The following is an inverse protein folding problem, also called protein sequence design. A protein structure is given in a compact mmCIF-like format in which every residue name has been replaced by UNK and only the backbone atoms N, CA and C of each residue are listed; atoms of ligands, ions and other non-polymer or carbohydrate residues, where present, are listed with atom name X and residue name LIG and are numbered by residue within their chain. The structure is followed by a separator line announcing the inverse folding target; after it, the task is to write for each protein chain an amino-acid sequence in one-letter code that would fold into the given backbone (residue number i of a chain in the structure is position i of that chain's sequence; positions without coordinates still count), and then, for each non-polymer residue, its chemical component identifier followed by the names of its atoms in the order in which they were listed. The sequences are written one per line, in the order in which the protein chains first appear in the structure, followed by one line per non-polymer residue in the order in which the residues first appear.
data_IF_627435180248
#
_entry.id   IF_627435180248
#
_cell.length_a   1.000
_cell.length_b   1.000
_cell.length_c   1.000
_cell.angle_alpha   90.00
_cell.angle_beta   90.00
_cell.angle_gamma   90.00
#
_symmetry.space_group_name_H-M   'P 1'
#
loop_
_entity.id
_entity.type
_entity.pdbx_description
1 polymer ?
#
# COMPACT_ATOMS: atom_id res chain seq x y z
N UNK A 1 20.16 -17.76 -22.05
CA UNK A 1 19.47 -16.40 -20.66
C UNK A 1 18.95 -17.17 -19.43
N UNK A 2 17.95 -18.20 -19.24
CA UNK A 2 17.85 -18.97 -17.91
C UNK A 2 19.01 -19.30 -17.11
N UNK A 3 20.44 -19.84 -17.96
CA UNK A 3 21.20 -20.71 -17.96
C UNK A 3 22.00 -19.86 -17.28
N UNK A 4 22.17 -18.57 -18.10
CA UNK A 4 23.44 -17.74 -17.69
C UNK A 4 22.65 -17.27 -16.20
N UNK A 5 21.14 -16.58 -16.01
CA UNK A 5 21.20 -15.83 -15.28
C UNK A 5 21.47 -16.69 -13.74
N UNK A 6 20.78 -17.98 -14.04
CA UNK A 6 21.44 -18.97 -12.69
C UNK A 6 22.35 -18.89 -12.44
N UNK A 7 23.32 -19.27 -13.59
CA UNK A 7 24.85 -19.46 -13.36
C UNK A 7 25.56 -18.30 -12.45
N UNK A 8 24.99 -17.23 -12.83
CA UNK A 8 25.24 -15.90 -12.47
C UNK A 8 24.89 -15.48 -10.27
N UNK A 9 23.47 -15.90 -10.48
CA UNK A 9 23.16 -15.81 -9.75
C UNK A 9 23.66 -16.71 -8.05
N UNK A 10 24.42 -18.08 -9.03
CA UNK A 10 24.94 -19.08 -7.60
C UNK A 10 26.04 -18.63 -7.46
N UNK A 11 27.08 -17.68 -8.48
CA UNK A 11 28.56 -17.06 -8.81
C UNK A 11 28.26 -15.96 -7.58
N UNK A 12 27.52 -15.16 -7.62
CA UNK A 12 27.58 -14.54 -6.48
C UNK A 12 26.71 -14.08 -5.15
N UNK A 13 26.18 -15.76 -5.04
CA UNK A 13 25.78 -16.28 -3.48
C UNK A 13 26.74 -17.47 -3.53
N UNK A 14 27.55 -17.84 -4.03
CA UNK A 14 28.59 -19.29 -3.83
C UNK A 14 27.37 -20.22 -3.44
N UNK A 15 26.09 -20.29 -4.22
CA UNK A 15 25.39 -21.41 -3.53
C UNK A 15 24.99 -22.05 -5.17
N UNK A 16 25.15 -23.45 -5.19
CA UNK A 16 25.19 -24.10 -6.51
C UNK A 16 24.02 -25.07 -6.37
N UNK A 17 23.32 -25.08 -5.09
CA UNK A 17 22.46 -25.92 -4.31
C UNK A 17 20.46 -25.33 -4.88
N UNK A 18 20.60 -23.88 -4.81
CA UNK A 18 19.79 -23.18 -4.88
C UNK A 18 18.73 -22.91 -5.88
N UNK A 19 19.05 -23.85 -6.98
CA UNK A 19 17.96 -23.96 -7.86
C UNK A 19 17.57 -25.33 -8.25
N UNK A 20 17.60 -26.25 -7.31
CA UNK A 20 17.83 -28.07 -7.95
C UNK A 20 16.34 -28.22 -8.05
N UNK A 21 15.19 -27.51 -7.73
CA UNK A 21 13.73 -27.52 -7.71
C UNK A 21 13.20 -26.63 -8.87
N UNK A 22 14.39 -26.14 -9.82
CA UNK A 22 13.61 -24.95 -10.57
C UNK A 22 14.07 -23.80 -10.53
N UNK A 23 14.18 -22.82 -11.28
CA UNK A 23 14.77 -21.81 -11.83
C UNK A 23 13.14 -20.91 -11.28
N UNK A 24 12.36 -20.79 -10.69
CA UNK A 24 11.03 -19.63 -10.89
C UNK A 24 11.09 -20.64 -9.50
N UNK A 25 10.75 -22.10 -8.94
CA UNK A 25 10.98 -22.51 -7.78
C UNK A 25 11.93 -21.92 -6.86
N UNK A 26 12.96 -22.01 -6.91
CA UNK A 26 13.93 -21.29 -6.65
C UNK A 26 13.90 -19.60 -5.94
N UNK A 27 13.59 -18.96 -6.44
CA UNK A 27 13.33 -17.61 -6.90
C UNK A 27 12.04 -17.51 -5.92
N UNK A 28 11.08 -18.36 -6.00
CA UNK A 28 9.43 -17.81 -5.31
C UNK A 28 9.49 -17.46 -4.19
N UNK A 29 9.80 -17.70 -3.25
CA UNK A 29 10.40 -16.86 -1.82
C UNK A 29 10.64 -15.15 -1.58
N UNK A 30 11.42 -15.01 -3.01
CA UNK A 30 12.15 -13.88 -2.81
C UNK A 30 13.68 -13.22 -1.99
N UNK A 31 13.79 -14.50 -1.29
CA UNK A 31 15.03 -13.96 -0.51
C UNK A 31 16.05 -14.17 -1.46
N UNK A 32 15.91 -15.09 -1.60
CA UNK A 32 17.52 -15.47 -2.97
C UNK A 32 17.51 -14.14 -3.92
N UNK A 33 16.68 -13.12 -4.06
CA UNK A 33 16.85 -12.15 -4.67
C UNK A 33 16.89 -11.05 -3.56
N UNK A 34 16.54 -10.74 -2.43
CA UNK A 34 16.70 -9.67 -2.03
C UNK A 34 18.61 -9.84 -1.38
N UNK A 35 18.86 -11.11 -1.25
CA UNK A 35 20.41 -11.55 -0.71
C UNK A 35 21.07 -10.94 -2.07
N UNK A 36 21.07 -10.89 -3.50
CA UNK A 36 21.57 -10.95 -4.40
C UNK A 36 21.76 -9.50 -4.29
N UNK A 37 20.63 -8.95 -4.21
CA UNK A 37 20.96 -7.50 -4.09
C UNK A 37 21.46 -6.35 -3.30
N UNK A 38 21.65 -7.67 -2.10
CA UNK A 38 22.61 -7.22 -0.68
C UNK A 38 24.19 -7.41 -0.89
N UNK A 39 24.06 -8.37 -2.29
CA UNK A 39 25.44 -9.09 -2.44
C UNK A 39 26.12 -7.67 -3.50
N UNK A 40 25.28 -7.25 -4.21
CA UNK A 40 25.56 -6.56 -5.01
C UNK A 40 25.90 -4.36 -4.63
N UNK A 41 25.10 -4.34 -3.95
CA UNK A 41 25.61 -3.52 -2.18
C UNK A 41 24.79 -3.59 -1.20
N UNK A 42 25.73 -3.35 -0.46
CA UNK A 42 25.73 -4.57 0.97
C UNK A 42 24.65 -2.82 1.64
N UNK A 43 24.13 -3.26 2.14
CA UNK A 43 23.57 -2.77 3.34
C UNK A 43 21.79 -1.98 2.43
N UNK A 44 21.60 -2.29 1.38
CA UNK A 44 20.36 -1.43 0.56
C UNK A 44 18.96 -1.81 0.69
N UNK A 45 19.44 -3.31 1.33
CA UNK A 45 17.38 -3.59 2.26
C UNK A 45 17.90 -4.59 3.15
N UNK A 46 16.85 -4.22 4.28
CA UNK A 46 16.98 -5.19 5.54
C UNK A 46 16.90 -6.51 5.20
N UNK A 47 17.28 -7.53 6.00
CA UNK A 47 17.41 -9.14 5.93
C UNK A 47 15.64 -9.46 5.58
N UNK A 48 16.24 -10.31 4.73
CA UNK A 48 14.36 -10.84 4.39
C UNK A 48 13.61 -11.73 5.51
N UNK A 49 12.39 -11.67 4.40
CA UNK A 49 11.36 -12.30 6.23
C UNK A 49 11.58 -13.85 6.02
N UNK A 50 11.86 -14.61 7.14
CA UNK A 50 11.55 -15.61 7.83
C UNK A 50 10.81 -16.93 7.29
N UNK A 51 9.64 -15.86 7.10
CA UNK A 51 8.01 -16.96 7.12
C UNK A 51 7.79 -17.39 5.71
N UNK A 52 7.43 -18.81 5.44
CA UNK A 52 6.78 -19.44 4.60
C UNK A 52 5.28 -19.08 3.75
N UNK A 53 4.77 -17.95 4.64
CA UNK A 53 3.62 -17.14 4.21
C UNK A 53 3.74 -16.49 2.87
N UNK A 54 2.56 -16.49 1.92
CA UNK A 54 2.47 -16.33 1.36
C UNK A 54 3.05 -14.58 1.11
N UNK A 55 2.26 -13.57 1.71
CA UNK A 55 2.21 -11.93 2.03
C UNK A 55 3.57 -12.18 2.16
N UNK A 56 4.37 -12.84 2.86
CA UNK A 56 5.42 -12.56 3.37
C UNK A 56 6.47 -12.89 2.11
N UNK A 57 6.57 -13.77 1.58
CA UNK A 57 7.08 -14.17 0.22
C UNK A 57 6.98 -12.72 -1.16
N UNK A 58 5.76 -12.54 -1.37
CA UNK A 58 4.92 -11.33 -2.03
C UNK A 58 5.92 -10.23 -1.79
N UNK A 59 6.06 -9.93 0.10
CA UNK A 59 6.49 -8.55 0.60
C UNK A 59 8.55 -8.30 0.37
N UNK A 60 9.19 -9.81 0.31
CA UNK A 60 10.43 -9.90 -0.15
C UNK A 60 10.05 -9.48 -1.41
N UNK A 61 9.86 -10.32 -2.36
CA UNK A 61 10.27 -9.73 -3.98
C UNK A 61 9.64 -8.56 -4.39
N UNK A 62 9.04 -7.69 -3.88
CA UNK A 62 8.29 -6.31 -3.79
C UNK A 62 9.41 -5.33 -3.37
N UNK A 63 10.48 -6.05 -1.79
CA UNK A 63 11.31 -4.87 -1.72
C UNK A 63 12.30 -5.37 -2.39
N UNK A 64 12.89 -6.40 -3.13
CA UNK A 64 13.68 -6.64 -3.75
C UNK A 64 13.79 -5.99 -5.36
N UNK A 65 12.71 -5.38 -5.66
CA UNK A 65 11.81 -4.22 -6.82
C UNK A 65 12.08 -3.34 -6.77
N UNK A 66 11.88 -2.75 -5.66
CA UNK A 66 11.90 -1.48 -5.61
C UNK A 66 13.80 -0.74 -4.93
N UNK A 67 14.10 -2.22 -4.53
CA UNK A 67 16.00 -1.96 -4.57
C UNK A 67 16.57 -1.61 -6.02
N UNK A 68 15.68 -3.12 -6.86
CA UNK A 68 16.40 -2.79 -8.09
C UNK A 68 15.99 -1.72 -8.88
N UNK A 69 14.82 -0.83 -8.88
CA UNK A 69 14.92 0.87 -9.18
C UNK A 69 15.95 1.98 -8.99
N UNK A 70 16.36 1.77 -7.47
CA UNK A 70 17.14 2.43 -6.75
C UNK A 70 18.77 2.59 -7.29
N UNK A 71 18.88 1.13 -7.66
CA UNK A 71 20.41 0.59 -8.22
C UNK A 71 20.33 0.91 -9.98
N UNK A 72 18.86 1.45 -10.62
CA UNK A 72 18.90 2.23 -12.08
C UNK A 72 18.25 1.50 -12.79
N UNK A 73 18.01 0.37 -12.36
CA UNK A 73 16.95 -0.85 -13.49
C UNK A 73 16.09 0.28 -13.78
N UNK A 74 15.81 0.31 -15.44
CA UNK A 74 14.57 0.72 -15.42
C UNK A 74 13.36 0.31 -15.22
N UNK A 75 12.13 1.34 -15.07
CA UNK A 75 10.87 0.91 -14.46
C UNK A 75 10.22 -0.27 -15.87
N UNK A 76 10.27 0.03 -17.22
CA UNK A 76 9.88 -1.26 -17.89
C UNK A 76 10.49 -2.38 -18.02
N UNK A 77 11.54 -2.94 -17.22
CA UNK A 77 12.35 -4.16 -17.17
C UNK A 77 12.29 -4.38 -16.18
N UNK A 78 11.46 -3.73 -15.17
CA UNK A 78 10.37 -4.68 -13.88
C UNK A 78 9.40 -4.99 -14.00
N UNK A 79 9.20 -6.48 -13.31
CA UNK A 79 8.17 -7.17 -13.22
C UNK A 79 7.80 -7.05 -12.34
N UNK A 80 6.27 -7.35 -12.37
CA UNK A 80 5.00 -7.63 -10.64
C UNK A 80 5.43 -8.84 -10.21
N UNK A 81 5.30 -8.41 -8.63
CA UNK A 81 5.08 -9.57 -7.51
C UNK A 81 4.52 -11.03 -8.48
N UNK A 82 3.86 -10.67 -9.22
CA UNK A 82 2.76 -12.44 -9.59
C UNK A 82 3.30 -12.93 -10.27
N UNK A 83 4.04 -11.90 -11.40
CA UNK A 83 4.72 -12.61 -12.22
C UNK A 83 5.69 -13.62 -11.65
N UNK A 84 6.39 -13.94 -11.10
CA UNK A 84 7.29 -14.67 -10.41
C UNK A 84 6.94 -15.26 -9.48
N UNK A 85 5.22 -14.94 -8.11
CA UNK A 85 5.18 -15.58 -7.10
C UNK A 85 4.04 -17.09 -7.74
N UNK A 86 3.54 -16.55 -8.42
CA UNK A 86 2.85 -17.43 -9.76
C UNK A 86 3.27 -18.10 -10.84
N UNK A 87 4.37 -17.63 -10.94
CA UNK A 87 5.53 -17.88 -12.23
C UNK A 87 4.32 -17.92 -13.83
N UNK A 88 4.13 -16.44 -14.10
CA UNK A 88 2.75 -16.44 -14.63
C UNK A 88 3.85 -15.75 -16.21
N UNK A 89 4.82 -15.16 -15.59
CA UNK A 89 5.78 -14.44 -16.74
C UNK A 89 7.25 -14.55 -15.97
N UNK A 90 8.15 -15.50 -16.34
CA UNK A 90 9.29 -15.88 -16.24
C UNK A 90 10.27 -15.25 -16.70
N UNK A 91 9.54 -15.18 -18.18
CA UNK A 91 10.52 -14.00 -18.98
C UNK A 91 10.74 -12.58 -18.90
N UNK A 92 9.91 -12.41 -18.08
CA UNK A 92 9.90 -10.31 -17.34
C UNK A 92 11.09 -10.74 -16.64
N UNK A 93 10.55 -11.83 -15.23
CA UNK A 93 11.73 -11.98 -14.46
C UNK A 93 13.23 -12.23 -14.82
N UNK A 94 13.44 -12.94 -15.64
CA UNK A 94 14.60 -12.91 -16.95
C UNK A 94 15.64 -11.60 -16.93
N UNK A 95 14.34 -11.07 -17.94
CA UNK A 95 14.69 -9.64 -18.54
C UNK A 95 14.98 -8.95 -17.41
N UNK A 96 14.60 -8.85 -15.98
CA UNK A 96 15.16 -8.05 -14.96
C UNK A 96 16.06 -8.14 -14.36
N UNK A 97 16.69 -9.75 -14.24
CA UNK A 97 17.69 -9.98 -13.79
C UNK A 97 18.94 -10.06 -14.78
N UNK A 98 19.07 -9.87 -15.88
CA UNK A 98 20.17 -9.17 -17.02
C UNK A 98 20.07 -7.86 -17.09
N UNK A 99 18.93 -7.12 -16.91
CA UNK A 99 19.13 -5.76 -16.41
C UNK A 99 19.58 -5.37 -15.06
N UNK A 100 19.57 -6.02 -13.81
CA UNK A 100 20.08 -6.01 -12.88
C UNK A 100 22.05 -6.06 -13.31
N UNK A 101 22.08 -7.19 -13.89
CA UNK A 101 23.00 -7.00 -14.07
C UNK A 101 24.23 -6.41 -14.68
N UNK A 102 23.77 -5.43 -15.77
CA UNK A 102 24.00 -4.32 -16.05
C UNK A 102 24.03 -3.26 -15.59
N UNK A 103 23.18 -3.15 -14.56
CA UNK A 103 23.02 -2.21 -13.49
C UNK A 103 24.50 -1.94 -12.79
N UNK A 104 24.68 -3.69 -12.27
CA UNK A 104 25.36 -3.36 -10.82
C UNK A 104 26.82 -3.37 -11.78
N UNK A 105 26.90 -3.51 -13.55
CA UNK A 105 28.47 -3.29 -13.57
C UNK A 105 28.74 -1.83 -13.71
N UNK A 106 27.59 -1.02 -13.44
CA UNK A 106 27.93 0.93 -13.90
C UNK A 106 28.41 0.98 -12.12
N UNK A 107 28.19 0.38 -11.01
CA UNK A 107 28.48 0.68 -9.43
C UNK A 107 29.93 0.18 -9.43
N UNK A 108 30.21 1.44 -8.98
CA UNK A 108 32.01 1.37 -8.61
C UNK A 108 32.65 0.46 -7.43
N UNK A 109 31.43 0.20 -6.77
CA UNK A 109 31.24 -0.79 -5.70
C UNK A 109 31.33 -2.17 -5.91
N UNK A 110 30.89 -2.43 -6.97
CA UNK A 110 30.45 -3.86 -7.48
C UNK A 110 31.68 -4.50 -7.76
N UNK A 111 32.19 -6.19 -6.89
CA UNK A 111 33.82 -6.95 -7.20
C UNK A 111 33.07 -8.48 -7.62
N UNK A 112 31.74 -8.16 -8.60
CA UNK A 112 31.25 -9.70 -8.83
C UNK A 112 31.31 -9.98 -10.17
N UNK A 113 30.56 -11.29 -10.43
CA UNK A 113 30.66 -11.73 -11.65
C UNK A 113 29.59 -10.74 -12.76
N UNK A 114 30.15 -11.06 -14.13
CA UNK A 114 29.24 -9.78 -15.08
C UNK A 114 28.52 -10.93 -15.66
N UNK A 115 26.94 -10.59 -15.51
CA UNK A 115 26.09 -10.50 -16.22
C UNK A 115 25.59 -9.74 -17.05
N UNK A 116 25.67 -9.84 -18.70
CA UNK A 116 25.05 -9.03 -19.55
C UNK A 116 25.93 -7.87 -20.33
N UNK A 117 25.55 -6.99 -21.65
CA UNK A 117 26.64 -6.41 -22.10
C UNK A 117 26.62 -5.31 -21.36
N UNK A 118 27.51 -4.97 -21.34
CA UNK A 118 28.37 -3.39 -20.63
C UNK A 118 27.77 -2.46 -21.69
N UNK A 119 27.25 -1.48 -20.62
CA UNK A 119 26.38 -0.07 -20.71
C UNK A 119 27.38 0.85 -21.19
N UNK A 120 27.41 1.15 -22.42
CA UNK A 120 28.57 1.80 -22.82
C UNK A 120 28.39 3.43 -22.25
N UNK A 121 29.26 3.69 -21.82
CA UNK A 121 29.55 5.21 -21.11
C UNK A 121 29.95 6.04 -22.18
N UNK A 122 28.71 6.94 -21.89
CA UNK A 122 28.42 8.40 -23.34
C UNK A 122 30.35 9.03 -23.12
N UNK A 123 30.80 8.81 -24.14
CA UNK A 123 32.35 9.59 -24.42
C UNK A 123 31.50 10.59 -24.73
N UNK A 124 31.51 11.83 -23.71
CA UNK A 124 30.93 13.66 -24.32
C UNK A 124 32.41 14.00 -24.80
N UNK A 125 32.40 13.82 -26.33
CA UNK A 125 33.72 14.10 -26.77
C UNK A 125 33.81 15.61 -27.30
N UNK A 126 34.34 16.72 -25.88
CA UNK A 126 33.88 17.97 -26.27
C UNK A 126 34.79 18.38 -27.72
N UNK A 127 33.73 18.87 -28.52
CA UNK A 127 34.69 19.15 -30.26
C UNK A 127 35.15 20.46 -30.08
N UNK A 128 34.48 21.21 -28.81
CA UNK A 128 34.94 22.64 -28.38
C UNK A 128 36.52 22.81 -28.82
N UNK A 129 37.58 21.99 -27.96
CA UNK A 129 39.21 21.94 -28.26
C UNK A 129 39.69 21.73 -29.89
N UNK A 130 39.02 21.22 -30.63
CA UNK A 130 39.64 21.54 -32.11
C UNK A 130 39.46 22.47 -32.66
N UNK A 131 38.48 23.25 -32.43
CA UNK A 131 37.85 24.14 -33.40
C UNK A 131 38.89 25.66 -33.32
N UNK A 132 39.36 25.77 -31.64
CA UNK A 132 40.42 26.67 -31.48
C UNK A 132 41.97 26.09 -32.34
N UNK A 133 41.86 25.38 -32.20
CA UNK A 133 43.78 24.91 -32.60
C UNK A 133 43.78 25.24 -34.23
N UNK A 134 43.13 25.01 -35.15
CA UNK A 134 42.56 25.90 -36.43
C UNK A 134 42.66 26.95 -36.70
N UNK A 135 42.14 27.78 -35.89
CA UNK A 135 42.18 29.41 -35.46
C UNK A 135 43.63 29.98 -35.07
N UNK A 136 44.26 29.54 -34.40
CA UNK A 136 45.10 30.02 -33.62
C UNK A 136 46.29 29.42 -34.44
N UNK A 137 46.36 28.83 -35.49
CA UNK A 137 47.12 28.63 -36.02
C UNK A 137 47.62 29.60 -37.67
N UNK A 138 46.80 30.01 -37.78
CA UNK A 138 46.58 31.27 -38.64
C UNK A 138 46.79 32.89 -38.27
N UNK A 139 46.87 32.54 -37.08
CA UNK A 139 47.21 34.56 -35.95
C UNK A 139 48.62 34.18 -35.68
N UNK A 140 49.61 33.39 -35.75
CA UNK A 140 50.96 33.81 -35.22
C UNK A 140 51.83 33.64 -36.07
N UNK A 141 52.10 34.75 -37.24
CA UNK A 141 52.94 34.98 -38.07
C UNK A 141 52.93 36.26 -38.25
N UNK A 142 52.70 37.49 -38.44
CA UNK A 142 52.91 38.76 -38.85
C UNK A 142 53.30 39.70 -37.65
N UNK A 143 54.73 39.40 -37.11
CA UNK A 143 55.44 40.82 -36.82
C UNK A 143 56.18 41.63 -37.79
N UNK A 144 55.74 43.29 -38.19
CA UNK A 144 55.96 43.35 -39.02
C UNK A 144 57.28 44.00 -38.82
N UNK A 145 58.70 43.68 -39.89
CA UNK A 145 59.92 44.85 -39.97
C UNK A 145 60.27 44.93 -41.19
N UNK A 146 60.34 45.76 -42.07
CA UNK A 146 60.75 46.33 -43.38
C UNK A 146 60.10 46.33 -44.43
N UNK A 147 59.92 48.07 -45.43
CA UNK A 147 59.31 48.06 -46.66
C UNK A 147 59.94 47.59 -47.77
N UNK A 148 59.99 46.13 -48.34
CA UNK A 148 60.65 46.17 -49.81
C UNK A 148 59.90 46.19 -50.92
N UNK A 149 59.75 46.91 -51.70
CA UNK A 149 58.95 47.30 -53.07
C UNK A 149 59.05 45.97 -53.64
N UNK A 150 58.16 45.51 -53.89
CA UNK A 150 57.56 44.81 -55.21
C UNK A 150 56.34 45.46 -56.10
N UNK A 151 56.92 46.01 -57.35
CA UNK A 151 56.21 46.44 -58.34
C UNK A 151 54.47 46.56 -58.57
N UNK A 152 53.64 47.16 -58.51
CA UNK A 152 52.60 47.15 -59.90
C UNK A 152 52.27 46.67 -60.20
N UNK A 153 51.39 45.72 -60.23
CA UNK A 153 49.89 45.28 -61.11
C UNK A 153 49.05 45.74 -60.79
N UNK A 154 48.20 46.42 -62.49
CA UNK A 154 47.41 47.79 -62.54
C UNK A 154 45.91 46.37 -61.89
N UNK A 155 44.92 47.20 -61.96
CA UNK A 155 43.14 46.87 -62.05
C UNK A 155 42.50 46.57 -60.41
N UNK A 156 41.37 47.24 -59.57
CA UNK A 156 40.51 48.31 -60.56
C UNK A 156 39.82 48.75 -59.82
N UNK A 157 39.39 50.41 -59.60
CA UNK A 157 38.44 50.74 -58.32
C UNK A 157 37.09 50.61 -58.72
N UNK A 158 36.89 49.48 -57.66
CA UNK A 158 35.62 48.59 -57.25
C UNK A 158 35.80 48.18 -56.62
N UNK A 159 36.22 47.91 -55.23
CA UNK A 159 36.68 46.91 -54.45
C UNK A 159 36.50 47.75 -52.76
N UNK A 160 36.41 48.56 -52.54
CA UNK A 160 35.86 49.17 -51.54
C UNK A 160 34.66 49.22 -50.47
N UNK A 161 33.45 49.05 -51.71
CA UNK A 161 31.84 49.03 -51.09
C UNK A 161 31.93 47.52 -50.96
N UNK A 162 32.69 46.85 -51.64
CA UNK A 162 32.12 45.03 -51.43
C UNK A 162 33.31 44.61 -50.00
N UNK A 163 33.76 45.24 -49.90
CA UNK A 163 34.85 45.24 -48.63
C UNK A 163 34.23 45.52 -47.27
N UNK A 164 33.45 46.82 -47.47
CA UNK A 164 33.10 47.03 -46.62
C UNK A 164 32.00 46.62 -46.16
N UNK A 165 30.94 46.13 -46.91
CA UNK A 165 29.45 44.96 -47.14
C UNK A 165 29.96 44.27 -46.53
N UNK A 166 31.36 43.36 -46.98
CA UNK A 166 31.95 42.02 -46.39
C UNK A 166 32.08 42.16 -44.31
N UNK A 167 32.82 43.40 -43.88
CA UNK A 167 32.74 43.82 -42.79
C UNK A 167 31.84 44.12 -42.26
N UNK A 168 30.57 44.80 -42.65
CA UNK A 168 29.52 45.09 -41.74
C UNK A 168 28.31 43.49 -42.20
N UNK A 169 28.56 42.96 -42.85
CA UNK A 169 28.02 41.61 -42.19
C UNK A 169 28.73 40.40 -41.71
N UNK A 170 29.84 40.81 -41.51
CA UNK A 170 30.95 39.87 -40.58
C UNK A 170 30.38 40.52 -39.26
N UNK A 171 30.33 41.70 -38.99
CA UNK A 171 29.95 42.71 -37.84
C UNK A 171 28.24 42.17 -37.23
N UNK A 172 27.66 42.32 -37.96
CA UNK A 172 26.23 41.99 -37.86
C UNK A 172 25.99 39.94 -37.55
N UNK A 173 26.80 39.50 -38.17
CA UNK A 173 26.87 37.92 -37.67
C UNK A 173 27.61 37.45 -36.23
N UNK A 174 28.25 38.43 -36.11
CA UNK A 174 29.03 38.62 -34.41
C UNK A 174 28.44 39.17 -33.49
N UNK A 175 27.54 40.35 -33.85
CA UNK A 175 26.24 40.30 -32.92
C UNK A 175 25.21 39.37 -32.56
N UNK A 176 25.05 38.39 -33.69
CA UNK A 176 23.86 37.63 -33.87
C UNK A 176 24.49 36.43 -32.91
N UNK A 177 25.64 35.47 -32.95
CA UNK A 177 26.32 34.80 -32.06
C UNK A 177 26.11 35.43 -30.83
N UNK A 178 26.99 36.71 -30.41
CA UNK A 178 26.94 36.90 -29.07
C UNK A 178 25.01 37.23 -28.34
N UNK A 179 24.50 37.69 -29.22
CA UNK A 179 22.73 37.76 -28.84
C UNK A 179 22.23 36.12 -28.59
N UNK A 180 22.38 35.18 -29.06
CA UNK A 180 22.33 33.79 -29.09
C UNK A 180 22.72 33.24 -28.15
N UNK A 181 24.22 33.83 -27.61
CA UNK A 181 24.74 32.94 -26.46
C UNK A 181 24.43 33.61 -25.47
N UNK A 182 23.76 34.79 -25.11
CA UNK A 182 23.07 35.48 -23.78
C UNK A 182 21.71 34.40 -24.01
N UNK A 183 20.99 34.47 -24.94
CA UNK A 183 19.60 34.06 -25.05
C UNK A 183 19.76 32.42 -24.24
N UNK A 184 21.22 31.58 -24.92
CA UNK A 184 21.12 30.15 -24.16
C UNK A 184 21.46 30.23 -22.88
N UNK A 185 22.51 31.22 -22.30
CA UNK A 185 23.11 31.54 -20.88
C UNK A 185 21.56 31.44 -19.94
N UNK A 186 20.59 32.73 -20.74
CA UNK A 186 19.44 32.84 -19.92
C UNK A 186 18.61 31.53 -20.11
N UNK A 187 18.35 30.25 -20.46
CA UNK A 187 17.28 29.22 -21.00
C UNK A 187 18.13 28.74 -20.03
N UNK A 188 19.35 28.41 -20.05
CA UNK A 188 20.10 27.12 -18.81
C UNK A 188 20.04 27.71 -17.54
N UNK A 189 20.16 29.12 -17.43
CA UNK A 189 19.75 29.74 -15.72
C UNK A 189 18.13 29.68 -15.45
N UNK A 190 17.14 29.58 -16.14
CA UNK A 190 15.87 29.30 -16.20
C UNK A 190 15.55 27.88 -15.78
N UNK A 191 16.09 26.76 -16.76
CA UNK A 191 16.07 25.33 -16.48
C UNK A 191 16.85 24.93 -15.28
N UNK A 192 18.12 25.66 -14.63
CA UNK A 192 18.21 25.48 -13.10
C UNK A 192 17.42 25.96 -12.25
N UNK A 193 16.80 27.02 -12.61
CA UNK A 193 15.64 27.72 -11.67
C UNK A 193 14.64 27.13 -11.40
N UNK A 194 14.17 26.65 -12.46
CA UNK A 194 13.03 25.42 -12.49
C UNK A 194 13.05 24.04 -12.13
N UNK A 195 14.30 23.11 -11.55
CA UNK A 195 14.66 22.44 -11.33
C UNK A 195 15.31 22.83 -9.52
N UNK A 196 15.62 24.03 -9.45
CA UNK A 196 15.57 23.95 -7.91
C UNK A 196 14.10 24.34 -6.76
N UNK A 197 13.00 25.09 -8.16
CA UNK A 197 12.01 25.06 -7.71
C UNK A 197 10.70 24.00 -7.82
N UNK A 198 11.95 23.12 -8.57
CA UNK A 198 10.62 21.60 -8.45
C UNK A 198 11.39 20.71 -7.44
N UNK A 199 13.01 21.08 -6.47
CA UNK A 199 13.29 20.39 -5.81
C UNK A 199 12.55 20.29 -4.26
N UNK A 200 12.20 21.81 -4.56
CA UNK A 200 11.77 22.99 -2.85
C UNK A 200 10.55 22.31 -2.84
N UNK A 201 9.74 22.38 -3.99
CA UNK A 201 8.33 21.55 -4.28
C UNK A 201 8.15 20.00 -3.41
N UNK A 202 9.09 18.88 -4.19
CA UNK A 202 9.36 18.01 -3.80
C UNK A 202 9.85 17.93 -1.94
N UNK A 203 10.40 18.69 -1.46
CA UNK A 203 10.50 19.13 0.05
C UNK A 203 9.45 19.19 0.65
N UNK A 204 8.99 20.28 0.14
CA UNK A 204 7.47 20.81 1.12
C UNK A 204 6.25 19.67 0.68
N UNK A 205 6.46 19.16 -0.02
CA UNK A 205 5.04 17.47 0.02
C UNK A 205 5.88 16.77 0.98
N UNK A 206 7.35 16.59 0.89
CA UNK A 206 7.47 15.27 1.88
C UNK A 206 7.41 15.66 3.01
N UNK A 207 8.13 17.32 3.58
CA UNK A 207 6.99 17.86 5.02
C UNK A 207 5.82 17.48 5.40
N UNK A 208 4.93 17.88 3.86
CA UNK A 208 3.46 17.77 4.48
C UNK A 208 2.80 15.93 4.58
N UNK A 209 3.80 15.61 3.75
CA UNK A 209 3.13 13.88 3.71
C UNK A 209 3.65 13.09 5.47
N UNK A 210 5.03 14.09 5.79
CA UNK A 210 5.18 14.13 6.98
C UNK A 210 4.60 14.41 8.37
N UNK A 211 3.89 15.23 8.00
CA UNK A 211 3.25 15.93 9.05
C UNK A 211 1.51 14.96 8.97
N UNK A 212 0.95 15.10 8.24
CA UNK A 212 -0.26 14.34 7.86
C UNK A 212 -0.19 12.59 8.47
N UNK A 213 1.28 11.98 8.37
CA UNK A 213 1.15 10.51 9.01
C UNK A 213 1.70 10.89 10.74
N UNK A 214 1.95 12.06 10.93
CA UNK A 214 1.76 12.21 12.30
C UNK A 214 0.51 12.24 12.80
N UNK A 215 0.05 12.57 11.77
CA UNK A 215 -1.51 13.20 12.91
C UNK A 215 -2.04 12.46 12.51
N UNK A 216 -2.17 11.55 11.48
CA UNK A 216 -3.05 9.90 11.74
C UNK A 216 -2.51 8.96 12.23
N UNK A 217 -0.86 9.26 12.71
CA UNK A 217 -0.62 8.39 13.70
C UNK A 217 -0.86 8.60 15.18
N UNK A 218 -0.98 9.98 15.29
CA UNK A 218 -1.97 10.16 16.78
C UNK A 218 -3.41 9.75 16.95
N UNK A 219 -4.57 10.10 15.86
CA UNK A 219 -5.52 9.43 15.86
C UNK A 219 -6.04 8.23 16.04
N UNK A 220 -4.97 7.21 15.07
CA UNK A 220 -5.07 6.05 15.34
C UNK A 220 -4.54 5.38 16.30
N UNK A 221 -3.48 5.95 17.21
CA UNK A 221 -3.03 5.36 18.77
C UNK A 221 -4.68 6.01 19.46
N UNK A 222 -5.25 7.09 19.51
CA UNK A 222 -6.33 7.56 20.46
C UNK A 222 -7.17 6.25 19.99
N UNK A 223 -7.68 6.13 18.96
CA UNK A 223 -8.58 4.81 18.46
C UNK A 223 -8.26 4.01 19.17
N UNK A 224 -7.22 3.40 18.97
CA UNK A 224 -6.81 2.03 19.87
C UNK A 224 -6.98 1.94 21.04
N UNK A 225 -6.60 3.39 21.90
CA UNK A 225 -6.75 3.27 22.98
C UNK A 225 -8.16 2.75 23.56
N UNK A 226 -9.07 4.03 22.78
CA UNK A 226 -10.51 3.57 23.39
C UNK A 226 -11.34 2.53 22.79
N UNK A 227 -10.67 1.80 21.87
CA UNK A 227 -11.03 0.43 21.73
C UNK A 227 -10.56 -0.65 22.46
N UNK A 228 -9.07 -0.09 23.04
CA UNK A 228 -8.60 -1.28 24.22
C UNK A 228 -9.54 -0.76 25.51
N UNK A 229 -9.75 0.11 26.27
CA UNK A 229 -10.63 0.75 27.25
C UNK A 229 -11.88 0.06 27.12
N UNK A 230 -12.33 -0.14 25.83
CA UNK A 230 -13.95 -0.48 26.04
C UNK A 230 -14.11 -2.31 25.98
N UNK A 231 -13.06 -2.78 25.31
CA UNK A 231 -12.85 -4.13 25.31
C UNK A 231 -13.20 -4.24 26.76
N UNK A 232 -11.62 -3.74 27.90
CA UNK A 232 -11.16 -3.91 29.08
C UNK A 232 -12.73 -3.68 30.29
N UNK A 233 -13.31 -3.03 29.66
CA UNK A 233 -14.50 -2.37 30.68
C UNK A 233 -15.93 -3.45 30.55
N UNK A 234 -16.21 -3.67 29.31
CA UNK A 234 -17.01 -5.42 28.69
C UNK A 234 -16.44 -6.69 29.35
N UNK A 235 -15.42 -6.75 29.60
CA UNK A 235 -14.80 -7.80 29.89
C UNK A 235 -15.08 -7.97 31.75
N UNK A 236 -14.83 -6.51 32.29
CA UNK A 236 -14.73 -6.34 33.87
C UNK A 236 -16.43 -6.58 34.02
N UNK A 237 -17.82 -5.89 33.30
CA UNK A 237 -18.99 -6.32 33.22
C UNK A 237 -19.33 -7.49 33.19
N UNK A 238 -19.00 -8.29 32.17
CA UNK A 238 -19.30 -9.88 31.89
C UNK A 238 -18.68 -10.52 33.07
N UNK A 239 -17.47 -10.39 33.82
CA UNK A 239 -16.98 -10.98 35.15
C UNK A 239 -17.33 -10.60 36.48
N UNK A 240 -18.27 -9.76 36.26
CA UNK A 240 -19.08 -8.98 37.28
C UNK A 240 -20.69 -9.74 37.55
N UNK A 241 -20.99 -9.80 35.73
CA UNK A 241 -22.62 -10.48 36.15
C UNK A 241 -22.18 -12.17 36.12
N UNK A 242 -21.24 -12.72 35.58
CA UNK A 242 -20.94 -14.25 36.06
C UNK A 242 -20.38 -14.68 36.99
N UNK A 243 -19.85 -13.20 38.88
CA UNK A 243 -19.92 -13.90 39.85
C UNK A 243 -21.31 -13.38 40.70
N UNK A 244 -21.94 -12.36 40.06
CA UNK A 244 -23.18 -12.38 40.70
C UNK A 244 -24.19 -13.65 39.98
N UNK A 245 -24.03 -13.90 39.26
CA UNK A 245 -24.79 -15.23 38.52
C UNK A 245 -24.74 -16.78 39.52
N UNK A 246 -23.32 -16.99 40.27
CA UNK A 246 -22.47 -17.42 40.67
C UNK A 246 -23.15 -17.55 42.25
N UNK A 247 -23.14 -16.40 42.61
CA UNK A 247 -23.77 -16.27 43.86
C UNK A 247 -25.62 -16.04 44.13
N UNK A 248 -25.95 -16.10 43.19
CA UNK A 248 -27.49 -16.28 43.00
C UNK A 248 -27.56 -17.68 42.54
N UNK A 249 -27.36 -18.66 41.93
CA UNK A 249 -26.97 -19.91 42.00
C UNK A 249 -26.78 -20.46 43.32
N UNK A 250 -25.61 -20.08 44.56
CA UNK A 250 -25.10 -20.40 45.42
C UNK A 250 -26.66 -20.46 46.52
N UNK A 251 -27.20 -18.66 46.49
CA UNK A 251 -28.74 -18.93 47.11
C UNK A 251 -29.53 -19.69 47.36
N UNK A 252 -30.06 -19.69 45.76
CA UNK A 252 -31.13 -20.74 45.48
C UNK A 252 -31.00 -22.42 45.66
N UNK A 253 -29.81 -22.77 45.30
CA UNK A 253 -29.23 -23.90 46.28
C UNK A 253 -29.30 -23.96 47.72
N UNK A 254 -28.88 -22.89 48.60
CA UNK A 254 -29.20 -22.42 49.94
C UNK A 254 -30.58 -22.78 49.92
N UNK A 255 -31.60 -22.25 49.60
CA UNK A 255 -33.53 -21.90 50.08
C UNK A 255 -33.87 -23.42 49.71
N UNK A 256 -33.44 -24.25 48.33
CA UNK A 256 -33.75 -25.80 48.45
C UNK A 256 -33.09 -26.80 49.96
N UNK A 257 -31.83 -26.17 50.32
CA UNK A 257 -31.61 -26.93 51.20
C UNK A 257 -32.52 -26.60 52.82
N UNK A 258 -32.59 -25.47 52.90
CA UNK A 258 -33.78 -24.87 54.36
C UNK A 258 -34.53 -25.23 53.46
N UNK A 259 -35.46 -25.41 52.45
CA UNK A 259 -37.17 -25.57 52.00
C UNK A 259 -37.19 -27.26 52.75
N UNK A 260 -35.92 -28.04 52.06
CA UNK A 260 -36.04 -29.37 52.23
C UNK A 260 -35.97 -29.74 53.87
N UNK A 261 -35.57 -29.04 54.66
CA UNK A 261 -35.17 -28.92 56.14
C UNK A 261 -36.36 -28.83 56.59
N UNK A 262 -36.96 -27.93 56.47
CA UNK A 262 -38.11 -27.79 56.71
C UNK A 262 -39.57 -28.44 56.12
N UNK A 263 -39.34 -28.73 55.17
CA UNK A 263 -40.29 -30.06 54.92
C UNK A 263 -40.19 -31.95 55.75
N UNK A 264 -39.12 -31.97 56.25
CA UNK A 264 -38.50 -32.73 57.14
C UNK A 264 -38.92 -32.62 58.16
N UNK A 265 -38.66 -31.72 58.81
CA UNK A 265 -39.01 -30.65 60.34
C UNK A 265 -41.39 -31.55 60.79
N UNK A 266 -41.50 -30.97 59.27
CA UNK A 266 -43.13 -31.01 59.24
C UNK A 266 -43.37 -32.59 59.48
N UNK A 267 -42.55 -33.11 58.41
CA UNK A 267 -42.74 -35.15 58.66
C UNK A 267 -42.90 -35.45 59.75
N UNK A 268 -41.60 -34.81 60.89
CA UNK A 268 -41.59 -35.75 62.23
C UNK A 268 -42.36 -34.85 63.01
N UNK A 269 -42.59 -33.54 63.25
CA UNK A 269 -44.22 -33.16 63.67
C UNK A 269 -45.31 -33.98 63.53
N UNK A 270 -45.94 -34.19 62.37
CA UNK A 270 -46.90 -35.34 62.04
C UNK A 270 -46.25 -36.37 62.26
N UNK A 271 -45.46 -36.94 62.52
CA UNK A 271 -44.72 -38.38 63.02
C UNK A 271 -45.35 -38.69 64.47
N UNK A 272 -45.11 -37.06 65.06
CA UNK A 272 -45.36 -37.23 66.58
C UNK A 272 -46.23 -37.07 66.38
N UNK A 273 -47.18 -36.38 66.28
CA UNK A 273 -48.67 -36.09 66.19
C UNK A 273 -49.47 -37.47 66.19
N UNK A 274 -48.78 -38.48 65.57
CA UNK A 274 -49.84 -39.63 65.34
C UNK A 274 -49.22 -40.57 65.89
N UNK A 275 -48.13 -40.60 66.79
CA UNK A 275 -47.72 -41.21 67.71
C UNK A 275 -48.66 -40.82 68.91
N UNK A 276 -48.68 -39.86 69.27
CA UNK A 276 -50.03 -38.95 69.99
C UNK A 276 -51.46 -39.62 70.12
N UNK A 277 -51.82 -39.45 69.43
CA UNK A 277 -53.10 -40.58 68.77
C UNK A 277 -53.37 -42.14 68.90
N UNK A 278 -51.68 -42.70 68.20
CA UNK A 278 -51.82 -44.19 68.84
C UNK A 278 -51.88 -44.52 70.06
N UNK A 279 -51.48 -43.40 71.22
CA UNK A 279 -51.16 -44.07 72.51
C UNK A 279 -52.79 -43.88 73.52
N UNK A 280 -53.53 -42.68 72.72
CA UNK A 280 -54.84 -42.32 72.69
C UNK A 280 -55.55 -43.69 72.53
N UNK A 281 -55.52 -44.48 71.85
CA UNK A 281 -56.68 -45.47 71.01
C UNK A 281 -56.68 -46.91 71.79
N UNK A 282 -56.03 -47.41 72.94
CA UNK A 282 -55.64 -48.62 73.63
C UNK A 282 -56.60 -49.14 74.49
N UNK A 283 -58.05 -48.45 74.47
CA UNK A 283 -58.92 -49.08 75.73
C UNK A 283 -59.93 -48.49 75.66
N UNK A 284 -60.86 -50.07 74.73
CA UNK A 284 -62.00 -50.50 74.75
C UNK A 284 -62.11 -51.81 74.12
N UNK A 285 -63.00 -52.93 74.01
CA UNK A 285 -63.37 -54.20 73.73
C UNK A 285 -64.34 -54.23 73.17
N UNK A 286 -64.45 -54.82 71.76
CA UNK A 286 -65.51 -55.80 71.74
C UNK A 286 -66.59 -55.65 71.83
N UNK A 287 -67.77 -55.89 70.86
CA UNK A 287 -69.24 -56.30 70.66
C UNK A 287 -70.29 -56.23 69.37
N UNK A 288 -70.77 -56.91 69.23
CA UNK A 288 -72.13 -56.84 68.50
C UNK A 288 -72.67 -56.00 66.80
N UNK A 289 -72.78 -56.86 66.10
CA UNK A 289 -73.84 -57.24 65.26
C UNK A 289 -73.84 -55.89 64.10
N UNK A 290 -74.37 -56.69 62.84
CA UNK A 290 -74.47 -55.75 61.93
C UNK A 290 -75.72 -55.34 61.67
N UNK A 291 -76.50 -53.75 60.93
CA UNK A 291 -77.59 -53.87 59.79
C UNK A 291 -77.29 -52.73 58.60
N UNK A 292 -78.28 -52.45 58.47
CA UNK A 292 -78.47 -52.88 56.63
C UNK A 292 -77.55 -51.93 55.51
N UNK A 293 -77.65 -52.17 54.80
CA UNK A 293 -76.75 -51.03 53.42
C UNK A 293 -78.34 -50.07 53.00
N UNK A 294 -78.03 -48.63 53.86
CA UNK A 294 -78.83 -47.61 53.29
C UNK A 294 -78.23 -46.08 53.73
N UNK A 295 -77.20 -46.07 54.00
CA UNK A 295 -76.49 -44.72 54.27
C UNK A 295 -75.12 -44.52 54.23
N UNK A 296 -74.41 -45.61 53.04
CA UNK A 296 -73.21 -45.24 52.89
C UNK A 296 -72.96 -44.01 51.51
N UNK A 297 -74.41 -43.55 51.07
CA UNK A 297 -74.29 -42.67 50.03
C UNK A 297 -74.09 -41.01 50.71
N UNK A 298 -74.43 -41.37 51.93
CA UNK A 298 -74.91 -39.83 52.22
C UNK A 298 -73.26 -39.37 53.15
N UNK A 299 -72.31 -40.05 53.22
CA UNK A 299 -70.73 -39.10 54.48
C UNK A 299 -69.92 -39.37 52.93
N UNK A 300 -70.38 -39.33 51.82
CA UNK A 300 -68.93 -38.89 50.88
C UNK A 300 -69.53 -37.66 49.74
N UNK A 301 -70.54 -37.32 50.29
CA UNK A 301 -70.65 -35.43 49.46
C UNK A 301 -70.88 -34.96 50.62
N UNK A 302 -70.34 -34.85 52.08
CA UNK A 302 -70.02 -34.00 53.12
C UNK A 302 -68.27 -33.65 53.10
N UNK A 303 -67.49 -34.24 52.55
CA UNK A 303 -66.09 -33.85 52.48
C UNK A 303 -65.78 -33.91 50.95
N UNK A 304 -66.51 -33.69 50.25
CA UNK A 304 -66.46 -32.66 48.77
C UNK A 304 -66.42 -31.15 49.13
N UNK A 305 -67.00 -30.90 50.13
CA UNK A 305 -67.62 -29.62 50.30
C UNK A 305 -66.36 -28.53 51.23
N UNK A 306 -65.51 -28.99 51.79
CA UNK A 306 -64.11 -28.54 52.75
C UNK A 306 -63.31 -28.61 51.56
N UNK A 307 -63.21 -29.03 50.40
CA UNK A 307 -62.06 -29.13 49.73
C UNK A 307 -61.96 -27.81 48.31
N UNK A 308 -62.78 -27.14 48.96
CA UNK A 308 -63.45 -25.80 47.95
C UNK A 308 -63.24 -24.23 48.65
N UNK A 309 -62.69 -24.30 49.17
CA UNK A 309 -61.97 -23.20 49.91
C UNK A 309 -60.26 -22.71 49.63
N UNK A 310 -59.72 -23.30 48.63
CA UNK A 310 -58.51 -22.96 48.87
C UNK A 310 -57.93 -22.98 46.70
N UNK A 311 -58.62 -22.29 46.01
CA UNK A 311 -58.43 -22.20 44.41
C UNK A 311 -58.80 -20.30 43.95
N UNK A 312 -58.80 -19.36 44.93
CA UNK A 312 -58.34 -18.53 45.04
C UNK A 312 -57.23 -17.54 45.94
N UNK A 313 -55.92 -18.31 45.03
CA UNK A 313 -55.21 -17.21 45.52
C UNK A 313 -53.76 -17.43 44.67
N UNK A 314 -53.51 -16.46 43.97
CA UNK A 314 -51.91 -16.23 43.34
C UNK A 314 -51.29 -17.07 42.85
N UNK A 315 -51.30 -16.32 41.47
CA UNK A 315 -50.54 -16.98 40.13
C UNK A 315 -49.24 -15.84 41.19
N UNK A 316 -47.71 -16.23 41.53
CA UNK A 316 -46.66 -15.73 40.62
C UNK A 316 -45.95 -16.91 39.99
N UNK A 317 -46.15 -17.26 38.73
CA UNK A 317 -45.37 -17.77 37.78
C UNK A 317 -45.32 -16.46 36.60
N UNK A 318 -44.85 -15.47 37.21
CA UNK A 318 -44.74 -14.20 36.02
C UNK A 318 -43.37 -13.26 36.74
N UNK A 319 -42.46 -13.49 37.86
CA UNK A 319 -41.77 -12.74 38.18
C UNK A 319 -40.29 -13.65 37.96
N UNK A 320 -39.75 -14.48 37.26
CA UNK A 320 -39.20 -14.95 37.54
C UNK A 320 -38.42 -14.77 36.19
N UNK A 321 -38.20 -13.65 35.27
CA UNK A 321 -37.85 -13.14 34.19
C UNK A 321 -37.98 -11.56 33.86
N UNK A 322 -37.24 -10.87 34.92
CA UNK A 322 -37.07 -9.15 34.76
C UNK A 322 -35.35 -9.28 34.42
N UNK A 323 -34.86 -9.46 34.05
CA UNK A 323 -33.30 -9.48 33.66
C UNK A 323 -33.32 -9.19 32.50
N UNK A 324 -33.74 -9.54 31.43
CA UNK A 324 -33.51 -9.51 29.62
C UNK A 324 -33.68 -7.59 29.61
N UNK A 325 -32.61 -6.77 29.73
CA UNK A 325 -33.24 -5.39 29.37
C UNK A 325 -33.27 -5.35 27.59
N UNK A 326 -34.71 -5.17 27.21
CA UNK A 326 -35.16 -4.48 26.76
C UNK A 326 -34.33 -4.91 25.09
N UNK A 327 -34.91 -5.20 24.16
CA UNK A 327 -34.50 -5.24 22.76
C UNK A 327 -34.52 -3.92 22.55
N UNK A 328 -33.40 -3.28 21.74
CA UNK A 328 -33.49 -1.24 21.41
C UNK A 328 -34.67 -1.35 20.84
N UNK A 329 -35.50 -0.35 21.16
CA UNK A 329 -36.67 -0.07 20.58
C UNK A 329 -37.25 0.39 19.33
N UNK A 330 -37.92 0.28 18.77
CA UNK A 330 -37.97 0.24 17.12
C UNK A 330 -37.43 1.55 16.66
N UNK A 331 -37.48 2.35 17.88
CA UNK A 331 -36.81 3.75 17.08
C UNK A 331 -35.26 3.95 17.16
N UNK A 332 -34.75 3.39 18.09
CA UNK A 332 -33.25 3.30 17.66
C UNK A 332 -32.39 2.37 16.68
N UNK A 333 -33.44 1.68 16.26
CA UNK A 333 -33.24 0.68 14.83
C UNK A 333 -33.74 1.28 13.97
N UNK A 334 -34.54 2.21 13.67
CA UNK A 334 -35.42 3.17 12.72
C UNK A 334 -34.02 4.29 12.75
N UNK A 335 -33.52 4.78 13.85
CA UNK A 335 -32.78 5.91 13.99
C UNK A 335 -31.09 5.74 13.02
N UNK A 336 -30.87 4.26 13.23
CA UNK A 336 -29.68 3.74 13.05
C UNK A 336 -29.62 3.52 11.31
N UNK A 337 -31.10 2.73 11.02
CA UNK A 337 -31.25 2.61 9.48
C UNK A 337 -31.11 3.64 8.79
N UNK A 338 -32.11 5.04 9.57
CA UNK A 338 -31.67 6.41 8.85
C UNK A 338 -30.14 7.06 8.62
N UNK A 339 -29.44 7.10 9.86
CA UNK A 339 -27.84 7.01 9.87
C UNK A 339 -27.26 6.33 8.76
N UNK A 340 -27.82 5.32 8.63
CA UNK A 340 -26.99 4.56 7.64
C UNK A 340 -27.27 5.06 6.26
N UNK A 341 -28.26 5.05 5.66
CA UNK A 341 -28.93 5.64 4.93
C UNK A 341 -28.49 7.17 4.41
N UNK A 342 -27.99 7.80 5.68
CA UNK A 342 -28.02 9.09 4.84
C UNK A 342 -26.19 8.82 4.54
N UNK A 343 -25.87 7.97 5.29
CA UNK A 343 -24.03 8.32 5.10
C UNK A 343 -23.79 7.15 3.79
N UNK A 344 -24.85 6.10 3.40
CA UNK A 344 -25.02 5.62 2.13
C UNK A 344 -24.74 6.62 0.75
N UNK A 345 -25.76 7.87 1.44
CA UNK A 345 -26.20 9.37 0.26
C UNK A 345 -25.18 9.66 0.30
N UNK A 346 -24.19 9.79 1.15
CA UNK A 346 -22.59 10.87 1.06
C UNK A 346 -21.94 10.03 0.42
N UNK A 347 -21.99 8.68 0.47
CA UNK A 347 -20.85 8.07 -0.12
C UNK A 347 -21.09 7.96 -1.38
N UNK A 348 -22.19 8.06 -2.08
CA UNK A 348 -22.80 7.84 -3.56
C UNK A 348 -22.38 9.17 -3.91
N UNK A 349 -22.35 10.72 -3.50
CA UNK A 349 -22.26 11.54 -4.27
C UNK A 349 -21.33 11.93 -3.74
N UNK A 350 -20.05 11.23 -2.81
CA UNK A 350 -18.39 11.62 -2.90
C UNK A 350 -17.80 10.90 -4.19
N UNK A 351 -18.30 9.48 -4.80
CA UNK A 351 -17.99 8.94 -5.58
C UNK A 351 -18.09 9.38 -6.85
N UNK A 352 -19.54 9.88 -6.97
CA UNK A 352 -19.69 10.73 -8.26
C UNK A 352 -18.93 12.03 -8.33
N UNK A 353 -18.39 12.46 -6.85
CA UNK A 353 -17.60 13.76 -7.53
C UNK A 353 -16.26 13.40 -7.77
N UNK A 354 -15.65 12.19 -7.10
CA UNK A 354 -14.66 11.86 -7.36
C UNK A 354 -14.48 11.42 -8.89
N UNK A 355 -15.53 10.64 -9.35
CA UNK A 355 -15.36 10.33 -10.86
C UNK A 355 -15.58 11.73 -11.53
N UNK A 356 -16.11 12.69 -11.58
CA UNK A 356 -15.98 13.84 -12.13
C UNK A 356 -14.66 14.51 -12.27
N UNK A 357 -13.98 14.26 -11.45
CA UNK A 357 -12.54 14.92 -10.53
C UNK A 357 -11.78 13.92 -12.09
N UNK A 358 -11.83 12.90 -11.95
CA UNK A 358 -10.69 11.74 -12.72
C UNK A 358 -10.95 12.09 -14.29
N UNK A 359 -12.63 12.33 -14.22
CA UNK A 359 -12.31 12.49 -16.00
C UNK A 359 -12.22 14.07 -16.11
N UNK A 360 -12.25 15.14 -15.18
CA UNK A 360 -11.49 16.34 -15.41
C UNK A 360 -9.74 16.06 -15.75
N UNK A 361 -9.33 15.34 -14.82
CA UNK A 361 -7.93 14.95 -15.01
C UNK A 361 -7.38 14.34 -16.54
N UNK A 362 -8.32 13.09 -16.56
CA UNK A 362 -8.02 12.78 -17.92
C UNK A 362 -8.44 13.81 -18.94
N UNK A 363 -9.19 14.69 -19.01
CA UNK A 363 -9.45 15.93 -20.39
C UNK A 363 -8.20 16.69 -19.88
N UNK A 364 -7.59 16.92 -19.07
CA UNK A 364 -6.01 17.47 -18.60
C UNK A 364 -4.94 16.96 -19.38
N UNK A 365 -5.50 15.66 -19.13
CA UNK A 365 -3.80 14.84 -19.54
C UNK A 365 -4.00 14.56 -21.22
N UNK A 366 -4.98 14.90 -21.93
CA UNK A 366 -4.99 14.28 -22.95
C UNK A 366 -5.05 15.63 -23.47
N UNK A 367 -5.49 17.21 -23.06
CA UNK A 367 -5.15 18.23 -23.67
C UNK A 367 -3.51 18.60 -23.52
N UNK A 368 -3.00 18.05 -22.87
CA UNK A 368 -1.88 18.44 -22.68
C UNK A 368 -0.56 17.48 -23.77
N UNK A 369 -1.13 15.83 -23.80
CA UNK A 369 -0.86 15.42 -24.85
C UNK A 369 -0.75 15.99 -25.90
N UNK A 370 -2.27 16.49 -26.66
CA UNK A 370 -1.85 17.54 -27.89
C UNK A 370 -0.96 18.50 -28.18
N UNK A 371 -0.71 19.46 -26.76
CA UNK A 371 -0.16 20.50 -27.18
C UNK A 371 1.52 19.63 -26.98
N UNK A 372 1.90 19.01 -26.82
CA UNK A 372 2.85 17.90 -26.56
C UNK A 372 3.38 17.39 -27.82
N UNK A 373 2.14 17.15 -28.43
CA UNK A 373 1.87 16.66 -30.13
C UNK A 373 2.19 18.15 -30.96
N UNK A 374 1.35 19.23 -31.02
CA UNK A 374 1.39 20.15 -31.61
C UNK A 374 2.83 21.16 -31.33
N UNK A 375 3.56 20.93 -30.51
CA UNK A 375 5.19 21.40 -29.76
C UNK A 375 6.00 20.66 -30.75
N UNK A 376 5.89 19.28 -30.60
CA UNK A 376 6.57 18.81 -31.87
C UNK A 376 6.16 18.82 -33.62
N UNK A 377 5.22 18.87 -33.39
CA UNK A 377 5.16 19.41 -34.89
C UNK A 377 5.62 20.74 -35.45
N UNK A 378 5.42 21.72 -34.44
CA UNK A 378 5.86 23.43 -34.92
C UNK A 378 7.52 23.10 -34.37
N UNK A 379 8.00 22.20 -33.64
CA UNK A 379 9.60 21.86 -33.89
C UNK A 379 10.18 21.35 -35.20
N UNK A 380 9.41 20.16 -35.76
CA UNK A 380 9.73 19.81 -36.91
C UNK A 380 9.22 20.72 -37.92
N UNK A 381 8.47 21.59 -37.88
CA UNK A 381 8.39 22.35 -39.18
C UNK A 381 9.68 23.73 -39.17
N UNK A 382 10.56 24.00 -38.35
CA UNK A 382 11.07 24.91 -37.87
C UNK A 382 12.68 24.42 -37.85
N UNK A 383 12.96 23.50 -38.71
CA UNK A 383 14.36 22.66 -39.29
C UNK A 383 14.58 22.31 -40.40
N UNK A 384 14.69 22.98 -41.42
CA UNK A 384 14.37 22.52 -43.04
C UNK A 384 15.72 21.14 -42.77
N UNK A 385 15.32 20.15 -43.34
CA UNK A 385 15.74 19.22 -44.24
C UNK A 385 17.18 19.45 -44.43
N UNK A 386 18.49 19.00 -43.86
CA UNK A 386 19.76 19.02 -44.46
C UNK A 386 19.22 18.40 -46.05
N UNK A 387 19.80 18.93 -46.69
CA UNK A 387 20.00 18.71 -48.55
C UNK A 387 21.15 17.57 -48.26
N UNK A 388 20.85 16.86 -48.39
CA UNK A 388 22.03 16.03 -48.88
C UNK A 388 22.52 16.18 -50.30
N UNK A 389 23.63 17.34 -50.26
CA UNK A 389 24.11 17.46 -51.67
C UNK A 389 25.26 16.03 -51.77
N UNK A 390 24.65 15.06 -52.94
CA UNK A 390 24.52 13.80 -53.32
C UNK A 390 25.68 15.02 -54.77
N UNK A 391 26.98 13.93 -54.54
CA UNK A 391 28.21 14.57 -55.52
C UNK A 391 27.51 14.55 -57.05
N UNK A 392 28.01 15.67 -57.60
CA UNK A 392 28.17 15.89 -59.01
C UNK A 392 29.21 15.32 -59.34
N UNK A 393 29.32 14.21 -60.48
CA UNK A 393 30.67 13.71 -60.74
C UNK A 393 31.14 14.88 -61.51
N UNK A 394 32.77 15.24 -61.43
CA UNK A 394 33.39 16.06 -62.59
C UNK A 394 34.26 15.26 -62.90
N UNK A 395 33.23 14.39 -64.31
CA UNK A 395 34.58 14.69 -65.25
C UNK A 395 35.65 14.91 -65.81
N UNK A 396 37.14 14.79 -65.41
CA UNK A 396 38.41 15.59 -66.02
C UNK A 396 38.73 14.98 -67.27
N UNK A 397 38.45 15.59 -68.26
CA UNK A 397 39.22 15.45 -69.52
C UNK A 397 40.78 15.52 -69.62
N UNK A 398 41.42 14.28 -69.82
CA UNK A 398 42.94 14.50 -70.31
C UNK A 398 42.86 13.40 -71.61
N UNK A 399 43.74 14.22 -72.49
CA UNK A 399 44.27 13.85 -73.75
C UNK A 399 43.00 13.96 -74.90
#
# INVERSE_FOLDING_TARGET
MEQEARQWIEDCLNDTTLFHAGFPEGLRDGRVLCNLVNFIKPGILPPPSTSSTAFKQMENIASYLRACAVLGVPNHELFQTVDLFEAKNIKAVLTNIHALGRAAQTLSEYRGPVLGAKLATANSRDFSDRHDSYLNKAGSGINATSPTKVAEAHLWPMEQAELTLLQMLAAAAQAAVKKFRVQKNKAKEATSEAERRNDAAKEARAAFAKAEATEVAAQTADAKAAAEAKTLAAKAEAEKAEKAALEAAAQATQARKDAAAAEKAAALAVAAEAAALAEATAHQPDNTTPPPPSEAAAMFESLRADGAAAMAGASPVSDALAGYSEPPSAKELSEKDESISQLQAELRTARAALKEKELELEASAMREASLRQMIKLALAETIPPRTTVTGASFTHTQS
#
